data_IF_194428559304
#
_entry.id   IF_194428559304
#
_cell.length_a   1.000
_cell.length_b   1.000
_cell.length_c   1.000
_cell.angle_alpha   90.00
_cell.angle_beta   90.00
_cell.angle_gamma   90.00
#
_symmetry.space_group_name_H-M   'P 1'
#
loop_
_entity.id
_entity.type
_entity.pdbx_description
1 polymer ?
#
# COMPACT_ATOMS: atom_id res chain seq x y z
N UNK A 1 -13.49 1.29 0.09
CA UNK A 1 -13.01 0.55 -0.81
C UNK A 1 -11.59 0.64 -1.05
N UNK A 2 -11.01 0.49 -0.18
CA UNK A 2 -8.94 1.06 -0.24
C UNK A 2 -8.16 -0.32 -0.19
N UNK A 3 -7.15 -0.23 -0.67
CA UNK A 3 -5.59 -1.44 -0.22
C UNK A 3 -5.65 -1.66 1.06
N UNK A 4 -5.23 -2.56 1.85
CA UNK A 4 -5.06 -2.91 3.29
C UNK A 4 -3.34 -3.44 3.56
N UNK A 5 -3.15 -3.07 4.62
CA UNK A 5 -1.80 -3.12 4.32
C UNK A 5 -1.18 -3.38 5.80
N UNK A 6 -0.34 -4.81 5.85
CA UNK A 6 -0.10 -5.39 7.04
C UNK A 6 1.10 -4.98 7.34
N UNK A 7 0.89 -4.08 8.99
CA UNK A 7 2.11 -3.43 9.27
C UNK A 7 3.21 -4.36 9.38
N UNK A 8 2.76 -5.69 9.97
CA UNK A 8 4.04 -6.75 11.07
C UNK A 8 4.36 -7.08 9.68
N UNK A 9 4.15 -7.65 8.55
CA UNK A 9 4.74 -8.02 7.16
C UNK A 9 5.62 -7.23 6.22
N UNK A 10 4.82 -5.95 6.48
CA UNK A 10 5.23 -4.36 5.68
C UNK A 10 6.90 -3.99 6.24
N UNK A 11 8.24 -4.25 5.45
CA UNK A 11 9.05 -4.34 5.97
C UNK A 11 9.59 -2.67 5.15
N UNK A 12 8.69 -1.85 4.58
CA UNK A 12 8.92 -0.25 4.24
C UNK A 12 10.27 -0.42 3.27
N UNK A 13 10.21 -1.06 2.70
CA UNK A 13 10.69 -0.99 1.26
C UNK A 13 10.02 -0.14 0.22
N UNK A 14 9.12 0.61 0.32
CA UNK A 14 8.55 2.01 -0.49
C UNK A 14 8.46 1.41 -2.00
N UNK A 15 8.04 -0.11 -2.12
CA UNK A 15 8.01 -0.03 -3.98
C UNK A 15 6.19 0.14 -3.85
N UNK A 16 5.79 0.52 -2.93
CA UNK A 16 3.96 0.85 -3.16
C UNK A 16 3.65 2.00 -3.33
N UNK A 17 4.84 2.81 -3.04
CA UNK A 17 4.71 4.29 -3.10
C UNK A 17 5.37 4.35 -4.36
N UNK A 18 6.04 4.23 -4.85
CA UNK A 18 6.71 4.51 -6.14
C UNK A 18 5.88 4.08 -7.29
N UNK A 19 5.24 2.86 -6.95
CA UNK A 19 4.41 2.65 -8.43
C UNK A 19 3.02 3.31 -8.23
N UNK A 20 2.58 3.86 -6.65
CA UNK A 20 1.09 4.27 -6.61
C UNK A 20 0.50 5.35 -7.67
N UNK A 21 -0.47 5.42 -8.22
CA UNK A 21 -0.25 6.92 -9.64
C UNK A 21 -0.96 7.79 -8.96
N UNK A 22 -1.56 7.50 -8.12
CA UNK A 22 -2.45 8.93 -7.12
C UNK A 22 -1.57 9.28 -5.48
N UNK A 23 -0.33 8.56 -5.79
CA UNK A 23 0.53 9.11 -4.59
C UNK A 23 -0.03 9.03 -2.81
N UNK A 24 -1.14 7.61 -3.02
CA UNK A 24 -2.09 7.33 -1.73
C UNK A 24 -1.52 6.95 -0.85
N UNK A 25 0.08 6.44 -0.85
CA UNK A 25 0.65 5.55 -0.51
C UNK A 25 1.81 6.46 0.30
N UNK A 26 2.45 6.37 2.00
CA UNK A 26 3.17 7.19 2.29
C UNK A 26 3.81 6.27 3.30
N UNK A 27 5.26 6.55 3.13
CA UNK A 27 6.30 6.05 4.21
C UNK A 27 5.89 6.38 5.47
N UNK A 28 5.84 5.85 6.77
CA UNK A 28 5.74 6.62 7.83
C UNK A 28 6.24 5.69 9.17
N UNK A 29 7.43 6.00 9.80
CA UNK A 29 8.43 5.34 10.71
C UNK A 29 8.42 3.83 10.32
N UNK A 30 8.97 4.25 8.54
CA UNK A 30 9.28 3.07 8.57
C UNK A 30 8.60 1.88 7.61
N UNK A 31 7.29 2.21 8.09
CA UNK A 31 6.18 1.50 7.41
C UNK A 31 5.41 2.16 6.37
N UNK A 32 4.68 1.84 5.48
CA UNK A 32 3.60 1.76 4.32
C UNK A 32 2.13 2.04 5.29
N UNK A 33 1.87 3.72 4.78
CA UNK A 33 0.49 4.05 4.89
C UNK A 33 -0.14 4.57 3.89
N UNK A 34 -1.47 3.80 4.54
CA UNK A 34 -2.03 4.17 2.80
C UNK A 34 -3.30 5.48 3.34
N UNK A 35 -3.52 6.59 2.56
CA UNK A 35 -4.46 7.30 2.70
C UNK A 35 -5.92 7.08 1.82
N UNK A 36 -6.71 6.86 2.64
CA UNK A 36 -7.80 6.39 1.94
C UNK A 36 -8.92 7.30 1.46
N UNK A 37 -8.42 8.54 1.80
CA UNK A 37 -9.31 9.90 1.14
C UNK A 37 -8.85 9.91 -0.74
N UNK A 38 -7.84 9.30 -0.83
CA UNK A 38 -6.84 9.83 -1.75
C UNK A 38 -6.82 8.24 -3.22
N UNK A 39 -6.90 7.28 -1.99
CA UNK A 39 -6.68 6.02 -2.92
C UNK A 39 -7.78 5.28 -3.82
N UNK A 40 -7.73 5.09 -4.59
CA UNK A 40 -8.99 4.83 -6.10
C UNK A 40 -9.01 3.47 -6.03
N UNK A 41 -8.17 2.66 -5.29
CA UNK A 41 -8.18 1.11 -4.88
C UNK A 41 -8.10 0.46 -6.82
N UNK A 42 -7.02 1.04 -7.52
CA UNK A 42 -6.66 0.51 -8.70
C UNK A 42 -5.67 -0.77 -8.51
N UNK A 43 -5.70 -0.79 -7.28
CA UNK A 43 -4.74 -2.57 -7.08
C UNK A 43 -3.02 -2.58 -7.85
N UNK A 44 -2.39 -1.32 -8.28
CA UNK A 44 -1.84 -1.66 -8.69
C UNK A 44 0.03 -1.68 -7.96
N UNK A 45 -0.24 -1.41 -6.31
CA UNK A 45 0.48 -1.90 -5.22
C UNK A 45 0.75 -3.34 -4.47
N UNK A 46 -0.21 -3.73 -5.36
CA UNK A 46 -0.18 -5.40 -4.39
C UNK A 46 0.42 -6.31 -5.40
N UNK A 47 0.43 -6.52 -6.58
CA UNK A 47 1.90 -7.37 -7.31
C UNK A 47 3.47 -6.55 -7.26
N UNK A 48 3.21 -5.60 -6.75
CA UNK A 48 4.92 -4.62 -6.34
C UNK A 48 5.52 -4.90 -4.67
N UNK A 49 4.35 -5.76 -3.85
CA UNK A 49 4.71 -5.85 -3.08
C UNK A 49 5.63 -7.04 -2.46
N UNK A 50 6.76 -7.00 -2.56
CA UNK A 50 7.58 -8.36 -2.65
C UNK A 50 7.34 -9.13 -1.50
N UNK A 51 6.93 -8.88 -0.43
CA UNK A 51 6.52 -9.86 1.29
C UNK A 51 5.15 -9.51 1.30
N UNK A 52 4.52 -9.53 -0.06
CA UNK A 52 3.08 -9.45 0.03
C UNK A 52 2.17 -9.20 1.04
N UNK A 53 2.33 -7.82 1.64
CA UNK A 53 2.12 -7.52 2.79
C UNK A 53 0.70 -6.69 2.62
N UNK A 54 0.27 -6.34 1.27
CA UNK A 54 -0.82 -5.17 0.67
C UNK A 54 -2.35 -6.59 0.03
N UNK A 55 -3.11 -6.40 0.93
CA UNK A 55 -4.28 -7.19 0.60
C UNK A 55 -5.34 -6.60 -0.34
N UNK A 56 -6.14 -6.33 -1.25
CA UNK A 56 -7.44 -5.88 -1.78
C UNK A 56 -8.54 -5.79 -0.90
N UNK A 57 -8.96 -4.88 -0.28
CA UNK A 57 -10.14 -5.09 0.40
C UNK A 57 -11.96 -6.03 0.10
N UNK A 58 -11.12 -6.98 0.40
CA UNK A 58 -12.52 -8.15 0.69
C UNK A 58 -13.78 -8.12 1.61
N UNK A 59 -14.15 -6.60 1.23
CA UNK A 59 -15.29 -6.57 1.76
C UNK A 59 -16.35 -5.58 0.62
#
# INVERSE_FOLDING_TARGET
MVVKINLDTCVGCAACESVCPVEAIKMVDGKAIVDADICIDCGSCIPDCPVEAITPNEE
#
